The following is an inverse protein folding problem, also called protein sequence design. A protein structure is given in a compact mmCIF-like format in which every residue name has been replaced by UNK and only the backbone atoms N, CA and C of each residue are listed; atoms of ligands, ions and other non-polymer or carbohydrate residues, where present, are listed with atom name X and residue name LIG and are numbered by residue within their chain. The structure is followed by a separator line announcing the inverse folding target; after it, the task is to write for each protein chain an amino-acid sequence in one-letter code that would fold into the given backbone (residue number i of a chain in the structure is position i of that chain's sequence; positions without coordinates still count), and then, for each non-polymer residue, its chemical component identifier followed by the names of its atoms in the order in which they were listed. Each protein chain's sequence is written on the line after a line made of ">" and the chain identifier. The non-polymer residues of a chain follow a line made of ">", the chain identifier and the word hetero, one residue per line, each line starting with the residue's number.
data_IF_278142479081
#
_entry.id   IF_278142479081
#
_cell.length_a   1.000
_cell.length_b   1.000
_cell.length_c   1.000
_cell.angle_alpha   90.00
_cell.angle_beta   90.00
_cell.angle_gamma   90.00
#
_symmetry.space_group_name_H-M   'P 1'
#
loop_
_entity.id
_entity.type
_entity.pdbx_description
1 polymer ?
#
# COMPACT_ATOMS: atom_id res chain seq x y z
N UNK A 1 -14.92 13.89 4.45
CA UNK A 1 -14.63 13.17 5.66
C UNK A 1 -14.85 11.77 4.89
N UNK A 2 -15.69 11.94 3.85
CA UNK A 2 -15.26 10.21 2.80
C UNK A 2 -14.46 10.10 2.20
N UNK A 3 -13.40 11.10 2.03
CA UNK A 3 -12.42 11.19 1.42
C UNK A 3 -11.50 10.30 2.52
N UNK A 4 -11.46 10.31 3.68
CA UNK A 4 -10.52 9.31 4.37
C UNK A 4 -10.86 7.51 4.71
N UNK A 5 -12.37 8.09 4.29
CA UNK A 5 -13.02 6.20 4.20
C UNK A 5 -12.44 5.73 3.26
N UNK A 6 -12.42 6.77 1.81
CA UNK A 6 -12.00 6.27 0.61
C UNK A 6 -10.97 5.35 0.34
N UNK A 7 -9.98 6.74 1.23
CA UNK A 7 -8.16 6.55 0.70
C UNK A 7 -7.58 5.45 2.24
N UNK A 8 -8.44 5.24 3.44
CA UNK A 8 -8.47 3.61 3.88
C UNK A 8 -8.81 2.89 3.32
N UNK A 9 -10.17 2.39 2.82
CA UNK A 9 -10.30 1.51 2.21
C UNK A 9 -8.88 1.00 1.36
N UNK A 10 -8.69 1.82 0.22
CA UNK A 10 -7.67 1.78 -0.59
C UNK A 10 -6.43 0.80 0.17
N UNK A 11 -6.21 1.77 0.99
CA UNK A 11 -4.46 1.44 2.27
C UNK A 11 -4.82 0.27 2.38
N UNK A 12 -6.28 -0.32 2.59
CA UNK A 12 -6.13 -1.72 3.57
C UNK A 12 -6.29 -3.09 2.11
N UNK A 13 -6.93 -2.56 1.46
CA UNK A 13 -6.55 -3.07 -0.11
C UNK A 13 -5.18 -3.34 -0.72
N UNK A 14 -4.10 -2.41 -0.49
CA UNK A 14 -2.57 -2.48 -0.94
C UNK A 14 -2.24 -3.66 0.28
N UNK A 15 -2.11 -3.21 1.91
CA UNK A 15 -1.96 -3.51 2.45
C UNK A 15 -1.85 -5.74 2.88
N UNK A 16 -3.28 -5.34 2.22
CA UNK A 16 -3.83 -6.85 2.45
C UNK A 16 -3.00 -7.75 1.21
N UNK A 17 -2.99 -7.54 0.54
CA UNK A 17 -2.82 -7.55 -1.19
C UNK A 17 -1.35 -8.02 -0.79
N UNK A 18 -0.39 -7.31 -0.55
CA UNK A 18 1.33 -7.53 -0.22
C UNK A 18 1.35 -8.48 0.73
N UNK A 19 0.69 -8.08 2.01
CA UNK A 19 1.30 -9.51 2.65
C UNK A 19 0.43 -11.14 2.08
N UNK A 20 -0.38 -10.77 1.64
CA UNK A 20 -0.62 -12.15 0.73
C UNK A 20 -1.89 -12.80 1.11
N UNK A 21 -2.77 -11.86 1.50
CA UNK A 21 -4.33 -12.19 1.88
C UNK A 21 -4.95 -11.80 0.86
N UNK A 22 -5.03 -12.14 -0.46
CA UNK A 22 -5.57 -11.26 -1.53
C UNK A 22 -7.41 -11.18 -1.74
N UNK A 23 -8.00 -12.22 -0.61
CA UNK A 23 -9.22 -11.98 -0.45
C UNK A 23 -9.93 -10.92 -0.03
N UNK A 24 -8.63 -10.94 1.37
CA UNK A 24 -9.74 -9.84 2.10
C UNK A 24 -9.14 -8.80 1.49
N UNK A 25 -7.77 -8.74 0.79
CA UNK A 25 -7.59 -7.07 0.18
C UNK A 25 -9.28 -6.98 -1.14
N UNK A 26 -9.21 -7.92 -1.98
CA UNK A 26 -10.64 -8.16 -2.70
C UNK A 26 -11.63 -7.60 -1.77
N UNK A 27 -12.06 -7.94 -0.78
CA UNK A 27 -12.77 -7.43 0.06
C UNK A 27 -12.94 -6.12 0.07
N UNK A 28 -12.25 -5.76 0.50
CA UNK A 28 -12.33 -3.95 0.78
C UNK A 28 -11.94 -3.18 -0.40
N UNK A 29 -11.57 -3.80 -1.51
CA UNK A 29 -11.90 -2.89 -3.16
C UNK A 29 -12.72 -3.38 -3.36
N UNK A 30 -13.80 -4.20 -3.22
CA UNK A 30 -15.04 -4.33 -3.38
C UNK A 30 -16.05 -3.61 -2.69
N UNK A 31 -15.80 -3.33 -1.49
CA UNK A 31 -16.20 -2.19 -0.49
C UNK A 31 -16.51 -0.76 -0.76
N UNK A 32 -15.27 -0.82 -1.46
CA UNK A 32 -14.80 0.32 -2.30
C UNK A 32 -15.66 0.81 -3.43
N UNK A 33 -15.54 -0.27 -4.45
CA UNK A 33 -16.76 -0.06 -5.32
C UNK A 33 -18.19 -0.17 -5.20
N UNK A 34 -18.36 -0.96 -4.53
CA UNK A 34 -19.65 -0.64 -4.10
C UNK A 34 -20.46 0.80 -3.35
N UNK A 35 -19.73 1.38 -2.52
CA UNK A 35 -19.77 2.74 -1.82
C UNK A 35 -19.46 3.66 -2.81
N UNK A 36 -18.37 3.91 -3.29
CA UNK A 36 -17.75 4.65 -4.10
C UNK A 36 -16.97 4.67 -5.51
N UNK A 37 -18.37 3.86 -6.28
CA UNK A 37 -17.80 3.80 -7.81
C UNK A 37 -17.38 4.75 -8.09
N UNK A 38 -17.22 6.10 -8.04
CA UNK A 38 -16.64 7.14 -9.05
C UNK A 38 -15.47 7.60 -8.59
N UNK A 39 -14.89 7.10 -6.75
CA UNK A 39 -13.69 7.33 -6.47
C UNK A 39 -12.57 6.95 -7.23
N UNK A 40 -11.41 7.98 -7.41
CA UNK A 40 -10.43 7.43 -7.99
C UNK A 40 -9.33 6.74 -6.91
N UNK A 41 -9.95 6.54 -5.77
CA UNK A 41 -9.34 5.45 -4.97
C UNK A 41 -10.19 4.17 -5.50
N UNK A 42 -11.16 3.69 -5.97
CA UNK A 42 -11.66 2.58 -6.44
C UNK A 42 -10.85 2.12 -7.72
N UNK A 43 -10.10 3.05 -8.42
CA UNK A 43 -9.73 2.70 -9.25
C UNK A 43 -8.50 2.17 -9.31
N UNK A 44 -7.33 3.12 -8.36
CA UNK A 44 -6.00 2.71 -7.96
C UNK A 44 -6.28 1.54 -7.37
N UNK A 45 -7.15 1.12 -6.58
CA UNK A 45 -7.44 -0.29 -5.88
C UNK A 45 -7.52 -1.61 -6.37
N UNK A 46 -8.15 -1.50 -7.83
CA UNK A 46 -8.11 -2.73 -8.98
C UNK A 46 -6.73 -2.67 -9.43
N UNK A 47 -6.08 -1.56 -9.67
CA UNK A 47 -4.67 -1.60 -10.58
C UNK A 47 -3.83 -2.70 -9.03
N UNK A 48 -4.07 -2.66 -7.65
CA UNK A 48 -3.23 -3.10 -7.15
C UNK A 48 -3.00 -4.80 -7.27
N UNK A 49 -4.33 -5.25 -7.81
CA UNK A 49 -4.44 -7.15 -8.57
C UNK A 49 -3.70 -6.90 -9.63
N UNK A 50 -2.72 -6.04 -10.40
CA UNK A 50 -2.10 -5.83 -11.68
C UNK A 50 -0.87 -7.14 -10.94
N UNK A 51 -0.14 -8.44 -12.12
CA UNK A 51 0.66 -8.96 -12.42
C UNK A 51 2.33 -8.03 -11.21
N UNK A 52 2.03 -6.79 -11.98
CA UNK A 52 3.79 -5.87 -11.58
C UNK A 52 3.78 -5.06 -10.42
N UNK A 53 2.37 -5.13 -9.83
CA UNK A 53 1.81 -3.99 -8.98
C UNK A 53 2.92 -4.56 -7.47
N UNK A 54 2.75 -5.66 -7.39
CA UNK A 54 3.39 -5.99 -5.84
C UNK A 54 5.15 -6.25 -6.27
N UNK A 55 5.32 -6.44 -7.14
CA UNK A 55 6.66 -6.53 -7.43
C UNK A 55 7.28 -5.15 -7.35
N UNK A 56 6.32 -3.85 -7.54
CA UNK A 56 7.17 -2.53 -7.87
C UNK A 56 7.08 -2.53 -6.94
N UNK A 57 5.79 -2.23 -5.78
CA UNK A 57 5.46 -2.08 -4.56
C UNK A 57 6.73 -2.20 -3.29
N UNK A 58 6.76 -3.62 -3.67
CA UNK A 58 8.22 -4.52 -2.94
C UNK A 58 9.39 -3.72 -2.51
N UNK A 59 10.02 -3.09 -4.28
CA UNK A 59 11.07 -2.65 -4.36
C UNK A 59 11.09 -1.45 -3.87
N UNK A 60 9.68 -0.55 -3.76
CA UNK A 60 9.53 0.90 -2.62
C UNK A 60 9.65 0.55 -1.69
N UNK A 61 9.40 -0.38 -0.90
CA UNK A 61 9.35 -0.31 0.23
C UNK A 61 10.40 -1.11 1.16
N UNK A 62 11.52 -1.56 -0.26
CA UNK A 62 12.47 -2.16 0.13
C UNK A 62 13.63 -0.62 0.27
N UNK A 63 13.43 0.11 -0.95
CA UNK A 63 14.11 1.48 -1.32
C UNK A 63 14.44 2.30 0.40
N UNK A 64 12.90 2.21 0.84
CA UNK A 64 12.38 3.27 1.89
C UNK A 64 13.66 2.43 3.30
N UNK A 65 12.86 1.59 3.33
CA UNK A 65 14.00 0.64 4.70
C UNK A 65 15.29 0.88 4.37
N UNK A 66 16.09 0.80 3.03
CA UNK A 66 17.33 1.05 2.89
C UNK A 66 17.82 2.28 3.36
N UNK A 67 16.85 3.39 3.08
CA UNK A 67 17.26 4.82 3.21
C UNK A 67 17.34 4.86 4.96
N UNK A 68 16.02 4.35 5.24
CA UNK A 68 15.84 4.39 6.73
C UNK A 68 17.13 3.95 7.87
N UNK A 69 17.35 2.67 7.31
CA UNK A 69 18.79 1.92 7.83
C UNK A 69 20.09 2.69 7.67
N UNK A 70 19.87 3.06 6.65
CA UNK A 70 21.20 4.44 6.36
C UNK A 70 20.86 5.43 7.42
N UNK A 71 20.14 6.34 7.75
CA UNK A 71 19.90 7.20 8.68
C UNK A 71 20.35 6.48 10.06
N UNK A 72 19.41 5.77 10.06
CA UNK A 72 19.79 4.85 12.00
C UNK A 72 21.46 4.42 12.14
N UNK A 73 22.15 3.80 10.69
CA UNK A 73 23.29 3.59 11.07
C UNK A 73 24.10 4.81 10.97
N UNK A 74 24.09 6.15 10.28
CA UNK A 74 24.54 6.92 10.62
C UNK A 74 24.44 7.59 11.77
N UNK A 75 23.42 7.83 12.71
CA UNK A 75 23.45 8.05 14.09
C UNK A 75 24.03 7.18 14.90
N UNK A 76 23.78 5.55 14.69
CA UNK A 76 25.03 5.10 15.60
C UNK A 76 26.52 5.36 15.31
N UNK A 77 26.79 5.55 14.19
CA UNK A 77 28.39 5.42 14.03
C UNK A 77 28.92 6.86 13.99
N UNK A 78 28.46 7.52 14.62
CA UNK A 78 29.07 9.31 14.53
C UNK A 78 30.78 9.21 15.63
N UNK A 79 30.15 8.10 16.47
CA UNK A 79 31.52 7.94 17.38
C UNK A 79 32.55 7.06 16.71
N UNK A 80 32.36 6.25 15.88
CA UNK A 80 33.57 5.45 15.12
C UNK A 80 34.02 5.95 14.11
#
# INVERSE_FOLDING_TARGET
>A
TTIYIEEALHRLTEIYYIIGLEEEAKKYANLLGYNYQSSEWYEKSFSVFNKNYKKNKIKDIKKENNSILKKFKSLFSWDG
#
